data_IF_885461352428
#
_entry.id   IF_885461352428
#
_cell.length_a   1.000
_cell.length_b   1.000
_cell.length_c   1.000
_cell.angle_alpha   90.00
_cell.angle_beta   90.00
_cell.angle_gamma   90.00
#
_symmetry.space_group_name_H-M   'P 1'
#
loop_
_entity.id
_entity.type
_entity.pdbx_description
1 polymer ?
#
# COMPACT_ATOMS: atom_id res chain seq x y z
N UNK A 1 -1.19 -19.78 1.94
CA UNK A 1 -1.53 -21.17 2.84
C UNK A 1 -3.05 -20.74 3.42
N UNK A 2 -3.30 -19.72 3.98
CA UNK A 2 -4.77 -19.05 4.35
C UNK A 2 -5.73 -18.55 3.63
N UNK A 3 -5.24 -18.41 2.04
CA UNK A 3 -5.96 -18.37 0.83
C UNK A 3 -6.41 -19.81 0.56
N UNK A 4 -6.24 -21.00 1.18
CA UNK A 4 -6.20 -22.27 0.91
C UNK A 4 -7.38 -22.64 1.63
N UNK A 5 -7.59 -22.02 2.94
CA UNK A 5 -8.66 -22.35 4.04
C UNK A 5 -9.58 -21.92 4.07
N UNK A 6 -9.82 -20.98 3.50
CA UNK A 6 -10.80 -19.53 3.10
C UNK A 6 -11.70 -20.11 1.73
N UNK A 7 -10.56 -20.75 0.64
CA UNK A 7 -10.77 -21.10 -0.82
C UNK A 7 -11.46 -22.48 -0.24
N UNK A 8 -11.59 -23.39 0.72
CA UNK A 8 -12.13 -24.74 1.34
C UNK A 8 -13.39 -24.38 1.84
N UNK A 9 -13.95 -23.29 2.94
CA UNK A 9 -14.66 -22.45 3.54
C UNK A 9 -16.10 -22.12 2.65
N UNK A 10 -15.31 -21.31 1.16
CA UNK A 10 -16.29 -20.85 -0.04
C UNK A 10 -16.46 -22.18 -0.77
N UNK A 11 -16.02 -23.06 -1.18
CA UNK A 11 -16.67 -24.61 -1.63
C UNK A 11 -16.88 -24.95 -0.93
N UNK A 12 -17.29 -25.25 0.21
CA UNK A 12 -18.38 -25.89 1.29
C UNK A 12 -20.00 -25.19 1.36
N UNK A 13 -19.60 -23.86 0.81
CA UNK A 13 -21.21 -23.18 0.68
C UNK A 13 -21.71 -23.47 -0.36
N UNK A 14 -22.57 -24.54 -0.59
CA UNK A 14 -23.53 -25.03 -1.70
C UNK A 14 -23.79 -23.40 -2.21
N UNK A 15 -24.54 -23.29 -3.18
CA UNK A 15 -25.46 -22.31 -3.93
C UNK A 15 -25.18 -20.61 -3.76
N UNK A 16 -25.62 -20.05 -4.91
CA UNK A 16 -25.14 -18.61 -5.16
C UNK A 16 -26.22 -17.97 -3.91
N UNK A 17 -27.06 -18.26 -3.36
CA UNK A 17 -28.19 -17.75 -2.32
C UNK A 17 -28.25 -18.00 -1.06
N UNK A 18 -26.83 -18.37 -0.49
CA UNK A 18 -25.93 -18.53 0.69
C UNK A 18 -25.22 -17.34 1.32
N UNK A 19 -24.64 -16.75 0.54
CA UNK A 19 -23.72 -15.89 0.23
C UNK A 19 -23.66 -14.45 0.79
N UNK A 20 -25.07 -14.40 0.88
CA UNK A 20 -25.95 -12.54 1.27
C UNK A 20 -26.03 -13.15 3.10
N UNK A 21 -25.55 -13.92 3.92
CA UNK A 21 -26.24 -13.49 5.14
C UNK A 21 -24.44 -14.00 5.73
N UNK A 22 -23.50 -13.74 5.38
CA UNK A 22 -21.88 -13.79 6.10
C UNK A 22 -22.25 -12.48 6.66
N UNK A 23 -22.19 -12.72 7.57
CA UNK A 23 -21.90 -11.25 8.64
C UNK A 23 -20.31 -11.65 9.27
N UNK A 24 -19.47 -10.60 8.28
CA UNK A 24 -18.30 -9.92 7.94
C UNK A 24 -17.63 -8.99 9.01
N UNK A 25 -18.67 -8.86 10.17
CA UNK A 25 -18.42 -8.70 11.36
C UNK A 25 -17.95 -9.49 12.75
N UNK A 26 -18.96 -10.90 12.56
CA UNK A 26 -18.40 -12.22 12.74
C UNK A 26 -17.29 -13.00 12.40
N UNK A 27 -16.33 -12.47 11.68
CA UNK A 27 -15.10 -13.24 10.84
C UNK A 27 -14.33 -12.89 12.39
N UNK A 28 -13.75 -14.16 12.97
CA UNK A 28 -13.05 -14.05 13.96
C UNK A 28 -11.69 -13.40 13.27
N UNK A 29 -11.28 -11.98 14.51
CA UNK A 29 -9.91 -11.28 14.14
C UNK A 29 -8.83 -12.20 14.36
N UNK A 30 -8.06 -12.68 13.74
CA UNK A 30 -7.07 -13.87 13.78
C UNK A 30 -5.97 -13.22 15.27
N UNK A 31 -6.29 -14.25 16.28
CA UNK A 31 -5.12 -13.90 17.14
C UNK A 31 -3.69 -13.56 17.15
N UNK A 32 -3.30 -13.76 16.11
CA UNK A 32 -2.17 -12.89 15.33
C UNK A 32 -2.10 -12.59 14.31
N UNK A 33 -2.43 -11.19 14.09
CA UNK A 33 -2.08 -10.53 12.58
C UNK A 33 -1.43 -11.38 11.69
N UNK A 34 -0.06 -11.80 11.90
CA UNK A 34 0.59 -12.59 11.29
C UNK A 34 0.50 -13.94 10.85
N UNK A 35 -0.64 -14.61 11.47
CA UNK A 35 -0.82 -15.71 11.16
C UNK A 35 -1.13 -16.81 9.30
N UNK A 36 -1.28 -15.57 9.24
CA UNK A 36 -1.59 -15.83 7.53
C UNK A 36 -0.49 -15.76 7.06
N UNK A 37 1.12 -15.20 7.52
CA UNK A 37 2.37 -14.87 7.04
C UNK A 37 3.11 -16.08 6.90
N UNK A 38 3.83 -16.05 5.85
CA UNK A 38 4.47 -17.78 5.82
C UNK A 38 5.51 -17.41 6.45
N UNK A 39 6.40 -18.05 7.89
CA UNK A 39 7.68 -18.01 8.38
C UNK A 39 8.61 -18.69 7.23
N UNK A 40 9.06 -17.89 6.91
CA UNK A 40 10.77 -18.63 6.07
C UNK A 40 11.67 -18.84 7.30
N UNK A 41 12.42 -20.07 6.88
CA UNK A 41 13.38 -20.18 8.08
C UNK A 41 14.47 -19.06 8.04
N UNK A 42 15.34 -18.66 8.86
CA UNK A 42 16.26 -17.73 8.86
C UNK A 42 16.01 -16.58 8.12
N UNK A 43 14.76 -16.20 7.69
CA UNK A 43 14.30 -14.57 7.74
C UNK A 43 14.19 -13.67 9.00
N UNK A 44 14.93 -12.78 9.07
CA UNK A 44 14.66 -11.45 9.55
C UNK A 44 13.52 -10.76 8.85
N UNK A 45 12.70 -10.49 9.72
CA UNK A 45 11.32 -9.75 9.61
C UNK A 45 11.68 -8.35 10.16
N UNK A 46 11.15 -7.19 9.36
CA UNK A 46 11.08 -5.37 9.45
C UNK A 46 9.61 -5.14 9.45
N UNK A 47 8.86 -4.91 10.36
CA UNK A 47 7.34 -4.68 10.19
C UNK A 47 7.39 -3.23 10.32
N UNK A 48 7.24 -2.54 8.98
CA UNK A 48 6.81 -0.77 8.65
C UNK A 48 5.23 -0.59 8.35
N UNK A 49 5.00 0.16 8.78
CA UNK A 49 3.96 0.32 8.70
C UNK A 49 3.38 2.00 7.79
N UNK A 50 3.38 1.92 6.49
CA UNK A 50 3.48 3.09 5.96
C UNK A 50 1.81 3.98 5.92
N UNK A 51 0.73 2.64 6.83
CA UNK A 51 -0.21 3.62 6.88
C UNK A 51 -0.51 3.71 8.66
N UNK A 52 0.57 4.50 9.25
CA UNK A 52 0.37 4.18 10.75
C UNK A 52 -0.27 5.91 11.27
N UNK A 53 0.40 5.96 12.46
CA UNK A 53 -0.49 6.88 12.82
C UNK A 53 -0.33 8.67 12.61
N UNK A 54 0.96 8.47 12.04
CA UNK A 54 1.60 9.68 11.09
C UNK A 54 0.60 10.07 9.92
N UNK A 55 0.86 9.19 8.68
CA UNK A 55 -0.36 8.95 7.74
C UNK A 55 -2.24 9.68 8.38
N UNK A 56 -2.31 8.58 9.08
CA UNK A 56 -4.13 9.27 9.91
C UNK A 56 -4.16 10.29 10.11
N UNK A 57 -3.43 11.04 10.93
CA UNK A 57 -3.51 12.30 11.14
C UNK A 57 -3.30 13.73 9.92
N UNK A 58 -2.44 13.44 8.92
CA UNK A 58 -2.24 13.95 7.61
C UNK A 58 -3.35 13.76 6.92
N UNK A 59 -4.18 12.60 6.77
CA UNK A 59 -5.76 12.11 6.23
C UNK A 59 -6.48 13.31 7.34
N UNK A 60 -7.03 12.95 8.29
CA UNK A 60 -7.36 13.80 9.17
C UNK A 60 -7.39 15.55 9.47
N UNK A 61 -6.20 15.60 9.24
CA UNK A 61 -5.51 16.88 9.07
C UNK A 61 -6.08 18.16 7.52
N UNK A 62 -6.71 16.99 6.74
CA UNK A 62 -6.95 17.34 5.39
C UNK A 62 -8.87 17.41 5.11
N UNK A 63 -9.58 17.11 6.53
CA UNK A 63 -11.11 17.39 6.92
C UNK A 63 -11.23 18.90 7.10
N UNK A 64 -12.29 19.48 6.45
CA UNK A 64 -12.98 20.58 6.90
C UNK A 64 -13.36 20.67 7.88
N UNK A 65 -13.46 21.55 9.23
CA UNK A 65 -14.19 21.33 10.30
C UNK A 65 -15.12 20.21 10.51
N UNK A 66 -16.22 20.92 10.13
CA UNK A 66 -18.06 20.33 9.76
C UNK A 66 -17.86 18.85 9.75
N UNK A 67 -16.60 18.17 8.35
CA UNK A 67 -16.21 16.91 8.54
C UNK A 67 -15.48 16.26 9.39
N UNK A 68 -14.66 17.07 10.13
CA UNK A 68 -13.84 16.49 11.31
C UNK A 68 -14.74 16.12 11.99
N UNK A 69 -15.59 17.28 12.66
CA UNK A 69 -16.29 17.24 13.68
C UNK A 69 -17.38 16.00 13.67
N UNK A 70 -17.88 15.71 12.81
CA UNK A 70 -18.63 14.47 12.47
C UNK A 70 -18.00 13.26 12.75
N UNK A 71 -17.14 13.21 11.56
CA UNK A 71 -16.11 12.04 11.85
C UNK A 71 -15.13 11.51 13.50
N UNK A 72 -15.23 12.32 14.15
CA UNK A 72 -15.59 12.47 15.61
C UNK A 72 -16.61 11.86 16.72
N UNK A 73 -17.73 12.61 16.22
CA UNK A 73 -19.31 12.18 16.60
C UNK A 73 -19.51 10.60 15.96
N UNK A 74 -18.79 10.11 15.10
CA UNK A 74 -19.61 8.97 14.57
C UNK A 74 -18.79 8.29 15.38
N UNK A 75 -17.35 8.30 15.86
CA UNK A 75 -16.38 7.37 16.26
C UNK A 75 -16.54 7.22 17.98
N UNK A 76 -17.09 8.56 18.58
CA UNK A 76 -17.38 8.36 19.99
C UNK A 76 -18.73 7.73 20.38
N UNK A 77 -19.68 7.91 18.91
CA UNK A 77 -21.03 7.36 19.35
C UNK A 77 -20.95 5.61 18.82
N UNK A 78 -19.90 5.29 18.89
CA UNK A 78 -19.94 3.52 18.12
C UNK A 78 -20.05 3.39 16.94
N UNK A 79 -20.16 4.32 16.29
CA UNK A 79 -20.77 4.18 14.45
C UNK A 79 -19.49 3.98 14.39
N UNK A 80 -17.85 3.42 14.14
CA UNK A 80 -16.73 3.59 13.51
C UNK A 80 -16.98 3.04 12.27
N UNK A 81 -17.43 2.39 11.05
CA UNK A 81 -18.17 2.10 9.93
C UNK A 81 -18.30 3.66 9.73
N UNK A 82 -19.23 4.00 9.54
CA UNK A 82 -19.36 5.06 9.41
C UNK A 82 -18.44 6.31 8.99
N UNK A 83 -17.63 6.45 9.87
CA UNK A 83 -16.73 7.17 10.26
C UNK A 83 -15.70 7.15 9.51
N UNK A 84 -15.33 6.12 9.05
CA UNK A 84 -13.99 5.31 8.38
C UNK A 84 -14.82 5.38 6.61
N UNK A 85 -16.03 5.55 6.97
CA UNK A 85 -16.47 5.21 4.91
C UNK A 85 -16.59 7.27 4.95
N UNK A 86 -16.81 8.08 5.71
CA UNK A 86 -16.90 9.31 5.55
C UNK A 86 -15.37 9.74 5.36
N UNK A 87 -14.64 8.99 5.86
CA UNK A 87 -13.02 9.83 5.28
C UNK A 87 -13.12 8.64 4.33
N UNK A 88 -13.47 7.59 3.36
CA UNK A 88 -13.06 7.17 2.38
C UNK A 88 -13.73 8.70 1.23
N UNK A 89 -15.19 8.61 1.25
CA UNK A 89 -15.83 9.16 0.65
C UNK A 89 -14.80 11.09 0.34
N UNK A 90 -14.77 11.66 1.86
CA UNK A 90 -14.46 12.67 1.41
C UNK A 90 -13.13 12.78 1.46
N UNK A 91 -12.50 12.11 1.61
CA UNK A 91 -10.92 12.27 1.41
C UNK A 91 -9.83 11.34 0.12
N UNK A 92 -10.45 10.23 0.98
CA UNK A 92 -9.74 9.25 0.06
C UNK A 92 -9.76 9.29 -1.53
N UNK A 93 -11.19 9.54 -1.73
CA UNK A 93 -11.72 8.98 -3.06
C UNK A 93 -11.90 10.61 -3.95
N UNK A 94 -11.78 11.51 -3.82
CA UNK A 94 -11.03 12.63 -4.33
C UNK A 94 -9.97 12.92 -4.72
N UNK A 95 -9.11 12.11 -3.44
CA UNK A 95 -7.68 12.29 -3.68
C UNK A 95 -6.85 10.61 -4.90
N UNK A 96 -7.83 10.26 -5.09
CA UNK A 96 -7.63 8.94 -5.82
C UNK A 96 -6.57 8.05 -5.37
N UNK A 97 -6.12 7.09 -5.95
CA UNK A 97 -4.87 5.98 -5.62
C UNK A 97 -3.21 7.15 -5.72
N UNK A 98 -3.26 7.78 -6.73
CA UNK A 98 -2.29 8.63 -6.92
C UNK A 98 -1.78 9.47 -5.81
N UNK A 99 -2.94 10.26 -5.51
CA UNK A 99 -2.63 11.23 -4.79
C UNK A 99 -2.93 10.63 -3.22
N UNK A 100 -3.20 9.84 -3.31
CA UNK A 100 -2.65 8.99 -1.82
C UNK A 100 -1.38 8.29 -1.43
N UNK A 101 -0.65 8.00 -2.70
CA UNK A 101 0.76 7.42 -2.70
C UNK A 101 1.55 8.57 -2.28
N UNK A 102 1.31 9.96 -3.53
CA UNK A 102 2.09 10.90 -3.05
C UNK A 102 1.90 11.82 -1.13
N UNK A 103 1.10 11.82 -0.82
CA UNK A 103 0.64 11.88 0.41
C UNK A 103 1.58 10.37 1.24
N UNK A 104 1.57 9.35 1.00
CA UNK A 104 2.08 8.49 1.77
C UNK A 104 3.71 8.44 1.63
N UNK A 105 4.73 9.30 0.47
CA UNK A 105 6.25 9.49 0.33
C UNK A 105 5.79 10.75 0.69
N UNK A 106 5.03 11.78 1.65
CA UNK A 106 4.89 12.77 2.36
C UNK A 106 5.32 12.64 3.95
N UNK A 107 4.40 11.63 4.36
CA UNK A 107 4.04 11.63 5.47
C UNK A 107 4.72 10.36 6.02
N UNK A 108 5.52 9.27 5.44
CA UNK A 108 6.09 8.26 6.15
C UNK A 108 7.62 7.98 5.54
N UNK A 109 7.78 9.29 6.28
CA UNK A 109 9.69 9.76 6.13
C UNK A 109 10.33 8.22 6.33
N UNK A 110 10.15 8.82 8.00
CA UNK A 110 11.16 8.01 8.67
C UNK A 110 10.85 6.25 7.73
N UNK A 111 9.98 5.83 7.86
CA UNK A 111 9.26 3.66 7.05
C UNK A 111 10.12 4.49 5.85
N UNK A 112 10.24 5.39 5.00
CA UNK A 112 10.98 5.66 3.80
C UNK A 112 12.32 5.12 3.89
N UNK A 113 13.03 5.68 4.96
CA UNK A 113 13.92 5.83 5.53
C UNK A 113 14.44 4.50 6.10
N UNK A 114 13.56 3.65 6.68
CA UNK A 114 14.47 2.51 7.48
C UNK A 114 14.49 1.13 5.91
N UNK A 115 13.63 1.38 5.20
CA UNK A 115 13.10 0.39 3.56
C UNK A 115 14.72 0.44 3.05
N UNK A 116 14.78 2.22 2.64
CA UNK A 116 16.27 2.03 1.75
C UNK A 116 17.52 1.80 2.41
N UNK A 117 17.36 2.14 3.86
CA UNK A 117 18.60 1.65 4.57
C UNK A 117 18.80 0.47 4.38
N UNK A 118 17.96 -0.80 4.72
CA UNK A 118 17.84 -2.16 4.76
C UNK A 118 18.15 -2.45 3.09
N UNK A 119 17.98 -1.19 2.37
CA UNK A 119 18.19 -2.06 1.06
C UNK A 119 19.96 -1.81 0.68
N UNK A 120 19.98 -0.86 1.40
CA UNK A 120 21.89 -0.52 1.36
C UNK A 120 22.57 -1.65 1.86
N UNK A 121 21.93 -2.54 2.82
CA UNK A 121 23.28 -3.25 3.71
C UNK A 121 23.06 -4.50 3.52
N UNK A 122 24.24 -5.19 2.88
CA UNK A 122 24.87 -6.10 2.46
C UNK A 122 23.98 -7.54 3.03
N UNK A 123 24.06 -7.82 4.58
CA UNK A 123 23.64 -8.59 5.69
C UNK A 123 21.85 -8.51 5.07
N UNK A 124 21.19 -7.65 4.44
CA UNK A 124 19.84 -7.90 4.24
C UNK A 124 18.67 -8.80 2.96
N UNK A 125 19.95 -9.46 2.26
CA UNK A 125 20.07 -10.08 1.20
C UNK A 125 19.65 -11.36 0.99
N UNK A 126 19.03 -12.19 0.17
CA UNK A 126 17.82 -11.69 -0.39
C UNK A 126 16.89 -11.26 0.25
N UNK A 127 16.52 -9.95 -0.26
CA UNK A 127 14.52 -9.07 0.39
C UNK A 127 13.41 -9.29 -0.79
N UNK A 128 12.68 -9.69 0.18
CA UNK A 128 11.10 -9.61 0.04
C UNK A 128 10.36 -8.60 0.16
N UNK A 129 9.79 -7.58 -0.13
CA UNK A 129 9.18 -6.47 0.08
C UNK A 129 7.64 -7.18 -0.23
N UNK A 130 6.80 -6.92 1.15
CA UNK A 130 5.47 -7.49 0.59
C UNK A 130 4.36 -6.22 1.50
N UNK A 131 3.05 -6.53 0.39
CA UNK A 131 1.89 -5.68 1.37
C UNK A 131 1.09 -7.06 1.80
N UNK A 132 -0.38 -6.34 2.26
CA UNK A 132 -1.24 -7.03 2.24
C UNK A 132 -1.77 -7.74 0.54
N UNK A 133 -1.73 -7.29 -0.16
CA UNK A 133 -2.22 -7.28 -1.91
C UNK A 133 -1.01 -6.72 -2.37
N UNK A 134 0.41 -6.69 -2.67
CA UNK A 134 1.56 -6.56 -3.26
C UNK A 134 1.45 -5.40 -4.11
N UNK A 135 0.20 -4.33 -3.99
CA UNK A 135 -0.21 -3.77 -4.94
C UNK A 135 0.28 -1.72 -4.91
N UNK A 136 -0.19 -1.49 -3.58
CA UNK A 136 -0.17 -0.13 -3.85
C UNK A 136 1.20 0.33 -2.81
N UNK A 137 1.77 0.00 -2.09
CA UNK A 137 1.97 0.63 -0.57
C UNK A 137 3.88 -0.23 -1.11
N UNK A 138 3.57 -1.58 -1.92
CA UNK A 138 4.67 -2.22 -2.31
C UNK A 138 4.96 -1.46 -3.52
N UNK A 139 4.16 -1.24 -4.15
CA UNK A 139 4.14 -0.16 -5.73
C UNK A 139 5.00 0.75 -5.45
N UNK A 140 4.28 1.88 -4.67
CA UNK A 140 5.70 2.67 -4.00
C UNK A 140 7.31 2.15 -4.08
N UNK A 141 7.39 1.32 -3.30
CA UNK A 141 8.70 0.55 -2.96
C UNK A 141 9.02 0.75 -3.82
N UNK A 142 8.79 -0.22 -5.21
CA UNK A 142 9.41 -0.45 -5.98
C UNK A 142 9.29 -0.07 -6.73
N UNK A 143 8.70 1.25 -7.25
CA UNK A 143 8.69 2.29 -8.49
C UNK A 143 9.83 3.33 -7.91
N UNK A 144 10.17 3.35 -6.54
CA UNK A 144 11.08 4.41 -6.07
C UNK A 144 12.72 3.58 -6.38
N UNK A 145 12.45 2.42 -5.95
CA UNK A 145 13.62 1.29 -6.38
C UNK A 145 13.85 0.96 -8.00
N UNK A 146 13.70 1.20 -8.88
CA UNK A 146 13.15 0.64 -9.96
C UNK A 146 13.87 1.94 -10.75
N UNK A 147 13.33 3.67 -10.65
CA UNK A 147 13.90 4.66 -10.55
C UNK A 147 14.71 5.15 -10.42
N UNK A 148 15.23 4.49 -9.24
CA UNK A 148 16.84 4.98 -8.43
C UNK A 148 18.02 3.93 -9.23
N UNK A 149 17.43 2.74 -9.52
CA UNK A 149 18.35 1.80 -10.54
C UNK A 149 18.71 2.47 -12.28
N UNK A 150 17.47 3.48 -12.51
CA UNK A 150 17.47 4.01 -13.84
C UNK A 150 16.91 3.07 -14.97
N UNK A 151 15.90 2.81 -14.56
CA UNK A 151 14.95 2.12 -15.16
C UNK A 151 14.00 2.55 -15.94
N UNK A 152 13.49 2.49 -17.03
CA UNK A 152 13.00 3.29 -17.87
C UNK A 152 11.51 3.27 -17.66
N UNK A 153 10.71 4.70 -17.36
CA UNK A 153 9.05 4.84 -16.96
C UNK A 153 8.82 3.66 -18.12
N UNK A 154 8.46 3.50 -18.95
CA UNK A 154 7.49 2.44 -19.84
C UNK A 154 8.11 0.70 -19.09
N UNK A 155 8.82 0.64 -18.93
CA UNK A 155 8.95 -0.88 -18.03
C UNK A 155 8.79 -0.58 -16.39
N UNK A 156 8.52 0.69 -15.77
CA UNK A 156 8.22 1.11 -14.79
C UNK A 156 6.77 0.76 -14.61
N UNK A 157 6.23 1.26 -15.20
CA UNK A 157 4.63 1.47 -15.71
C UNK A 157 4.15 -0.19 -16.35
N UNK A 158 4.56 -0.78 -17.09
CA UNK A 158 4.46 -2.30 -17.24
C UNK A 158 4.60 -3.28 -15.96
N UNK A 159 5.92 -2.94 -15.14
CA UNK A 159 6.08 -3.88 -13.96
C UNK A 159 5.03 -3.36 -12.64
N UNK A 160 4.44 -2.38 -12.75
CA UNK A 160 3.17 -1.80 -11.95
C UNK A 160 1.56 -2.41 -12.06
N UNK A 161 1.99 -2.16 -13.98
CA UNK A 161 0.14 -3.17 -14.74
C UNK A 161 -0.08 -4.32 -13.99
N UNK A 162 1.06 -5.32 -14.23
CA UNK A 162 1.23 -6.55 -13.93
C UNK A 162 0.57 -6.94 -12.55
N UNK A 163 0.69 -6.52 -11.53
CA UNK A 163 -0.18 -6.54 -10.08
C UNK A 163 -1.53 -6.18 -10.29
N UNK A 164 -2.08 -5.78 -11.30
CA UNK A 164 -3.95 -6.42 -11.25
C UNK A 164 -4.33 -7.54 -11.78
N UNK A 165 -3.72 -7.89 -13.11
CA UNK A 165 -3.64 -9.26 -13.07
C UNK A 165 -3.34 -10.57 -12.62
N UNK A 166 -2.81 -10.43 -11.40
CA UNK A 166 -2.30 -11.43 -10.42
C UNK A 166 -3.35 -10.78 -9.26
N UNK A 167 -4.20 -10.15 -9.15
CA UNK A 167 -5.19 -10.14 -8.13
C UNK A 167 -6.52 -10.06 -8.73
N UNK A 168 -6.58 -10.54 -10.21
CA UNK A 168 -8.03 -11.53 -10.81
C UNK A 168 -8.98 -12.29 -9.70
N UNK A 169 -8.15 -12.89 -9.43
CA UNK A 169 -8.57 -13.68 -8.35
C UNK A 169 -9.49 -13.59 -7.37
N UNK A 170 -9.28 -12.64 -6.97
CA UNK A 170 -9.47 -11.68 -5.35
C UNK A 170 -10.46 -10.27 -5.52
N UNK A 171 -10.75 -10.34 -6.99
CA UNK A 171 -11.46 -8.53 -7.52
C UNK A 171 -12.73 -8.65 -6.54
N UNK A 172 -13.61 -9.23 -6.77
CA UNK A 172 -14.75 -9.50 -6.10
C UNK A 172 -14.87 -9.09 -4.71
N UNK A 173 -13.94 -9.86 -3.69
CA UNK A 173 -13.88 -9.83 -2.12
C UNK A 173 -13.09 -8.40 -1.99
N UNK A 174 -11.91 -7.82 -3.08
CA UNK A 174 -11.59 -6.52 -2.62
C UNK A 174 -12.94 -5.15 -3.17
N UNK A 175 -13.52 -5.64 -4.02
CA UNK A 175 -14.41 -4.84 -4.22
C UNK A 175 -15.71 -4.52 -3.30
N UNK A 176 -15.45 -5.88 -2.30
CA UNK A 176 -16.81 -5.55 -1.01
C UNK A 176 -15.80 -4.57 -0.27
N UNK A 177 -14.43 -4.82 -0.30
CA UNK A 177 -13.59 -4.25 1.06
C UNK A 177 -13.98 -2.55 0.53
N UNK A 178 -13.42 -2.16 -0.40
CA UNK A 178 -13.76 -0.90 -0.94
C UNK A 178 -15.00 -0.04 -0.76
N UNK A 179 -15.93 -1.17 -1.14
CA UNK A 179 -16.89 -0.29 -1.33
C UNK A 179 -17.31 0.13 0.18
N UNK A 180 -16.97 -1.12 1.81
CA UNK A 180 -17.48 -0.69 2.99
C UNK A 180 -16.40 0.13 3.32
N UNK A 181 -15.53 0.76 2.17
CA UNK A 181 -14.82 2.05 2.82
C UNK A 181 -15.34 3.23 1.80
N UNK A 182 -16.15 3.20 0.67
CA UNK A 182 -17.09 4.32 0.38
C UNK A 182 -16.32 4.50 -0.71
N UNK A 183 -15.21 3.73 -1.31
CA UNK A 183 -14.18 3.94 -2.65
C UNK A 183 -14.77 3.16 -3.31
N UNK A 184 -14.35 3.72 -4.70
CA UNK A 184 -14.49 3.68 -5.88
C UNK A 184 -13.89 2.41 -6.66
N UNK A 185 -14.26 1.57 -7.68
CA UNK A 185 -13.83 0.32 -8.72
C UNK A 185 -12.35 0.59 -8.53
N UNK A 186 -11.67 1.89 -9.15
CA UNK A 186 -10.93 2.57 -9.59
C UNK A 186 -9.57 1.83 -8.83
N UNK A 187 -9.68 2.28 -7.29
CA UNK A 187 -9.09 1.51 -6.14
C UNK A 187 -8.64 0.15 -6.56
N UNK A 188 -9.33 -0.83 -7.19
CA UNK A 188 -9.13 -1.90 -7.81
C UNK A 188 -8.07 -2.14 -8.51
N UNK A 189 -7.95 -1.38 -9.37
CA UNK A 189 -7.13 -1.16 -10.44
C UNK A 189 -5.87 -0.39 -10.79
N UNK A 190 -5.12 -0.45 -11.72
CA UNK A 190 -3.83 0.24 -11.83
C UNK A 190 -3.69 1.11 -12.83
N UNK A 191 -4.12 2.53 -12.40
CA UNK A 191 -4.55 3.79 -13.07
C UNK A 191 -2.97 3.62 -14.02
N UNK A 192 -3.18 3.76 -15.58
CA UNK A 192 -2.39 3.89 -16.40
C UNK A 192 -1.18 5.34 -16.13
N UNK A 193 -1.97 6.17 -15.65
CA UNK A 193 -1.34 7.51 -15.31
C UNK A 193 -0.57 7.62 -14.31
N UNK A 194 -0.81 6.46 -13.38
CA UNK A 194 -0.11 6.12 -11.66
C UNK A 194 1.15 6.56 -11.93
N UNK A 195 1.82 5.93 -12.73
CA UNK A 195 3.73 6.11 -13.01
C UNK A 195 4.15 6.95 -13.06
N UNK A 196 3.40 7.29 -14.07
CA UNK A 196 3.68 9.40 -15.13
C UNK A 196 3.45 10.19 -13.97
N UNK A 197 2.48 10.16 -13.03
CA UNK A 197 2.12 11.51 -12.37
C UNK A 197 2.96 11.20 -11.05
N UNK A 198 3.33 9.75 -10.77
CA UNK A 198 4.27 9.79 -9.01
C UNK A 198 5.59 10.22 -9.85
N UNK A 199 6.21 10.06 -11.00
CA UNK A 199 7.17 10.63 -11.74
C UNK A 199 7.14 11.77 -11.80
N UNK A 200 6.14 12.36 -12.11
CA UNK A 200 6.17 14.14 -12.39
C UNK A 200 6.40 14.65 -10.78
N UNK A 201 5.75 14.05 -9.80
CA UNK A 201 5.31 14.49 -8.59
C UNK A 201 6.80 14.66 -8.01
N UNK A 202 7.97 13.58 -8.37
CA UNK A 202 9.19 13.55 -7.75
C UNK A 202 10.14 14.28 -8.18
N UNK A 203 9.84 14.51 -9.74
CA UNK A 203 10.47 15.48 -10.54
C UNK A 203 10.45 17.09 -9.90
N UNK A 204 9.07 17.40 -9.92
CA UNK A 204 8.39 18.91 -9.87
C UNK A 204 8.66 19.10 -7.89
N UNK A 205 8.90 18.26 -7.27
CA UNK A 205 8.42 18.25 -5.71
C UNK A 205 10.49 18.47 -4.88
N UNK A 206 10.85 17.14 -5.51
CA UNK A 206 12.60 16.99 -5.04
C UNK A 206 13.29 16.90 -6.44
N UNK A 207 13.22 17.18 -7.80
CA UNK A 207 14.45 17.41 -8.46
C UNK A 207 14.33 15.34 -9.17
N UNK A 208 13.47 14.73 -8.61
CA UNK A 208 13.54 13.72 -9.18
C UNK A 208 13.60 12.16 -7.94
N UNK A 209 13.96 11.55 -8.58
CA UNK A 209 13.95 10.28 -6.95
C UNK A 209 15.17 10.39 -6.20
N UNK A 210 16.02 10.75 -7.09
CA UNK A 210 17.71 11.16 -5.71
C UNK A 210 17.20 11.79 -4.95
N UNK A 211 16.83 13.36 -5.24
CA UNK A 211 16.45 14.11 -4.38
C UNK A 211 15.30 13.79 -3.18
N UNK A 212 14.60 12.87 -3.65
CA UNK A 212 13.36 12.52 -2.70
C UNK A 212 14.54 11.53 -1.73
N UNK A 213 15.38 10.66 -2.18
CA UNK A 213 15.78 9.93 -1.51
C UNK A 213 16.94 10.10 -0.18
N UNK A 214 17.62 11.55 -0.80
CA UNK A 214 18.58 12.70 0.44
C UNK A 214 17.27 13.06 0.81
N UNK A 215 16.41 13.54 0.57
CA UNK A 215 15.61 14.53 1.87
C UNK A 215 14.94 13.66 2.75
N UNK A 216 15.14 12.07 2.64
CA UNK A 216 14.40 10.95 3.72
C UNK A 216 15.52 11.05 4.15
N UNK A 217 17.20 11.18 3.82
CA UNK A 217 18.00 10.82 4.88
C UNK A 217 19.12 9.71 4.05
N UNK A 218 19.11 9.12 2.91
CA UNK A 218 19.43 8.15 1.62
C UNK A 218 20.48 8.78 1.43
N UNK A 219 22.15 9.20 1.41
CA UNK A 219 22.61 10.14 1.22
C UNK A 219 23.44 8.66 -0.51
N UNK A 220 23.90 10.05 -1.07
CA UNK A 220 24.23 9.50 -2.56
C UNK A 220 25.31 8.05 -2.11
N UNK A 221 25.70 7.73 -1.29
CA UNK A 221 26.69 6.55 -1.07
C UNK A 221 25.85 5.39 -0.82
N UNK A 222 24.86 5.84 0.04
CA UNK A 222 23.54 4.52 -0.15
C UNK A 222 22.73 4.08 -1.43
N UNK A 223 22.57 4.98 -1.99
CA UNK A 223 22.08 5.08 -3.42
C UNK A 223 22.93 4.33 -3.97
N UNK A 224 23.91 4.54 -4.24
CA UNK A 224 24.90 3.99 -5.05
C UNK A 224 25.04 2.53 -4.76
N UNK A 225 25.00 1.94 -3.66
CA UNK A 225 24.98 0.75 -2.83
C UNK A 225 23.93 0.18 -3.53
N UNK A 226 23.00 0.63 -3.03
CA UNK A 226 21.22 -0.19 -3.72
C UNK A 226 21.05 -0.15 -5.15
N UNK A 227 21.84 0.63 -5.92
CA UNK A 227 21.82 0.62 -6.92
C UNK A 227 22.75 -0.70 -7.47
N UNK A 228 23.93 -0.60 -7.16
CA UNK A 228 25.17 -1.88 -7.43
C UNK A 228 24.19 -3.22 -6.96
N UNK A 229 23.72 -3.14 -6.08
CA UNK A 229 22.78 -4.74 -5.54
C UNK A 229 21.62 -4.88 -6.49
N UNK A 230 21.06 -4.07 -7.05
CA UNK A 230 19.87 -3.93 -8.03
C UNK A 230 20.36 -4.68 -9.19
N UNK A 231 21.55 -3.91 -9.71
CA UNK A 231 21.98 -4.03 -11.31
C UNK A 231 22.85 -5.15 -11.30
N UNK A 232 22.80 -6.18 -12.33
CA UNK A 232 23.94 -7.01 -12.61
C UNK A 232 24.90 -6.41 -13.11
N UNK A 233 26.16 -7.00 -12.97
CA UNK A 233 27.47 -6.41 -13.28
C UNK A 233 27.29 -6.82 -14.49
N UNK A 234 27.39 -6.39 -15.90
CA UNK A 234 27.31 -7.31 -17.34
C UNK A 234 29.29 -7.43 -17.20
#
# INVERSE_FOLDING_TARGET
MATRKRRAEIASAGSPADVDDIDLTSAPVPADPDEHICKIPDSQRLFISLTGKAFERALLSKLDWFSYLRVITLALTGYRPDAIRLIGETIMQPRGLTGLAQDTLETSIPEFRSIFTTLATDTSYPILIHCTQGKDRTGIIILLALLLAGVRMDAVADDYARSELELVPEFEERMREIRVLGLGEEYTRCPPDYVPDMIGFLERRYGGVRGYLERIGIDAGMQDLIRQKLLVQG
#
